data_IF_828208001180
#
_entry.id   IF_828208001180
#
_cell.length_a   1.000
_cell.length_b   1.000
_cell.length_c   1.000
_cell.angle_alpha   90.00
_cell.angle_beta   90.00
_cell.angle_gamma   90.00
#
_symmetry.space_group_name_H-M   'P 1'
#
loop_
_entity.id
_entity.type
_entity.pdbx_description
1 polymer ?
#
# COMPACT_ATOMS: atom_id res chain seq x y z
N UNK A 1 -4.51 23.82 0.06
CA UNK A 1 -3.67 24.46 -1.36
C UNK A 1 -4.90 25.91 -1.49
N UNK A 2 -4.91 26.27 -3.02
CA UNK A 2 -5.55 27.39 -3.77
C UNK A 2 -7.50 27.04 -3.44
N UNK A 3 -7.79 25.91 -3.46
CA UNK A 3 -9.11 25.53 -3.24
C UNK A 3 -9.43 25.84 -1.66
N UNK A 4 -8.80 25.62 -0.40
CA UNK A 4 -9.29 25.97 0.50
C UNK A 4 -9.08 27.11 1.03
N UNK A 5 -7.94 28.12 -0.07
CA UNK A 5 -7.73 29.15 0.10
C UNK A 5 -8.81 30.27 -0.02
N UNK A 6 -9.69 29.98 -1.50
CA UNK A 6 -10.80 30.44 -1.98
C UNK A 6 -11.95 30.34 -1.27
N UNK A 7 -12.36 28.81 -0.43
CA UNK A 7 -13.37 28.64 0.14
C UNK A 7 -13.05 29.50 1.27
N UNK A 8 -11.87 29.81 2.06
CA UNK A 8 -12.04 30.56 3.20
C UNK A 8 -12.67 32.32 2.55
N UNK A 9 -11.62 32.40 1.31
CA UNK A 9 -12.21 33.93 0.94
C UNK A 9 -13.99 33.66 0.50
N UNK A 10 -14.05 33.00 0.01
CA UNK A 10 -15.85 32.54 -0.14
C UNK A 10 -16.38 33.03 1.01
N UNK A 11 -16.22 32.33 2.26
CA UNK A 11 -17.14 32.61 3.25
C UNK A 11 -17.04 33.58 4.20
N UNK A 12 -16.36 34.37 3.69
CA UNK A 12 -15.62 35.82 4.48
C UNK A 12 -15.59 35.85 5.58
N UNK A 13 -15.61 35.12 6.05
CA UNK A 13 -15.09 34.77 7.91
C UNK A 13 -13.78 35.46 8.80
N UNK A 14 -14.19 36.45 8.95
CA UNK A 14 -12.80 36.86 10.10
C UNK A 14 -12.32 35.69 10.97
N UNK A 15 -11.09 35.77 11.07
CA UNK A 15 -10.88 34.43 12.09
C UNK A 15 -11.09 33.17 12.34
N UNK A 16 -10.91 32.81 11.05
CA UNK A 16 -11.19 31.58 10.45
C UNK A 16 -10.44 30.64 10.89
N UNK A 17 -10.27 29.86 11.76
CA UNK A 17 -8.96 28.22 12.51
C UNK A 17 -8.76 27.58 11.07
N UNK A 18 -7.77 28.07 10.05
CA UNK A 18 -7.10 27.40 8.93
C UNK A 18 -6.33 25.50 9.42
N UNK A 19 -6.22 25.26 10.71
CA UNK A 19 -5.51 24.56 11.33
C UNK A 19 -6.41 23.61 11.18
N UNK A 20 -7.87 24.00 11.37
CA UNK A 20 -9.17 23.01 11.15
C UNK A 20 -9.74 22.02 9.67
N UNK A 21 -8.84 22.98 9.12
CA UNK A 21 -8.41 22.56 7.31
C UNK A 21 -7.61 21.02 7.45
N UNK A 22 -8.20 20.45 6.37
CA UNK A 22 -7.62 18.69 6.60
C UNK A 22 -6.51 19.29 5.74
N UNK A 23 -5.37 19.24 6.19
CA UNK A 23 -3.68 19.48 6.09
C UNK A 23 -3.62 18.05 4.75
N UNK A 24 -3.47 19.04 3.06
CA UNK A 24 -3.05 18.63 2.27
C UNK A 24 -1.59 17.90 2.24
N UNK A 25 -1.41 16.55 2.57
CA UNK A 25 0.02 16.12 2.48
C UNK A 25 0.07 15.68 1.15
N UNK A 26 1.91 16.51 0.66
CA UNK A 26 3.03 16.70 -0.32
C UNK A 26 3.84 15.92 -0.32
N UNK A 27 3.50 14.37 -0.65
CA UNK A 27 5.02 13.75 -0.32
C UNK A 27 6.02 13.97 -1.58
N UNK A 28 7.12 13.51 -0.23
CA UNK A 28 8.35 14.15 -0.57
C UNK A 28 9.34 12.51 -1.23
N UNK A 29 8.97 12.31 -2.43
CA UNK A 29 9.79 11.03 -3.07
C UNK A 29 11.26 11.09 -3.22
N UNK A 30 12.39 10.94 -2.82
CA UNK A 30 13.42 11.17 -3.16
C UNK A 30 14.06 10.80 -4.83
N UNK A 31 14.80 11.90 -5.14
CA UNK A 31 15.16 11.70 -6.68
C UNK A 31 16.66 11.00 -6.70
N UNK A 32 16.18 10.14 -8.23
CA UNK A 32 17.41 9.87 -8.60
C UNK A 32 18.02 8.29 -7.45
N UNK A 33 16.66 7.53 -6.89
CA UNK A 33 16.90 6.22 -6.71
C UNK A 33 17.30 5.26 -7.63
N UNK A 34 18.31 4.87 -7.66
CA UNK A 34 18.71 3.04 -8.20
C UNK A 34 18.19 2.28 -7.79
N UNK A 35 17.54 1.18 -8.50
CA UNK A 35 16.62 -0.20 -7.57
C UNK A 35 17.01 -1.09 -8.62
N UNK A 36 18.45 -1.66 -8.40
CA UNK A 36 19.28 -3.21 -8.83
C UNK A 36 18.43 -4.49 -8.37
N UNK A 37 17.76 -4.67 -6.98
CA UNK A 37 16.82 -6.13 -6.99
C UNK A 37 15.87 -5.72 -6.34
N UNK A 38 14.91 -6.74 -6.03
CA UNK A 38 13.90 -6.57 -5.37
C UNK A 38 13.62 -5.93 -4.12
N UNK A 39 15.26 -6.56 -2.87
CA UNK A 39 14.90 -5.55 -1.86
C UNK A 39 15.31 -4.22 -2.25
N UNK A 40 15.91 -3.67 -2.96
CA UNK A 40 15.66 -2.11 -3.09
C UNK A 40 14.11 -1.35 -3.41
N UNK A 41 13.59 -2.39 -4.18
CA UNK A 41 11.95 -1.52 -4.43
C UNK A 41 11.31 -1.66 -2.70
N UNK A 42 11.56 -2.78 -1.99
CA UNK A 42 10.87 -2.69 -0.34
C UNK A 42 12.12 -1.56 0.61
N UNK A 43 13.54 -1.61 0.44
CA UNK A 43 13.69 -1.05 1.47
C UNK A 43 13.64 0.52 0.96
N UNK A 44 13.61 0.92 -0.70
CA UNK A 44 14.20 2.35 -1.26
C UNK A 44 12.68 2.89 -1.76
N UNK A 45 11.53 2.20 -1.83
CA UNK A 45 10.54 2.54 -2.22
C UNK A 45 9.21 2.08 -1.34
N UNK A 46 9.03 0.79 -0.92
CA UNK A 46 7.81 0.57 -0.32
C UNK A 46 7.76 1.13 1.51
N UNK A 47 8.83 0.79 1.76
CA UNK A 47 8.68 0.98 3.17
C UNK A 47 9.07 2.46 3.25
N UNK A 48 9.83 3.43 2.57
CA UNK A 48 9.51 4.31 2.87
C UNK A 48 7.80 5.22 2.44
N UNK A 49 7.31 4.88 1.67
CA UNK A 49 5.90 5.31 1.22
C UNK A 49 5.14 5.11 2.30
N UNK A 50 4.97 3.50 2.84
CA UNK A 50 4.48 2.97 4.17
C UNK A 50 4.45 4.14 5.20
N UNK A 51 5.71 4.24 6.08
CA UNK A 51 6.50 5.12 6.40
C UNK A 51 5.63 6.87 6.68
N UNK A 52 5.56 7.03 5.50
CA UNK A 52 5.29 8.18 5.38
C UNK A 52 4.21 8.62 5.37
N UNK A 53 3.00 7.48 4.83
CA UNK A 53 1.40 7.44 5.25
C UNK A 53 1.72 7.13 6.99
N UNK A 54 2.65 7.18 7.89
CA UNK A 54 2.37 6.90 8.98
C UNK A 54 2.57 5.57 9.80
N UNK A 55 2.64 4.43 9.31
CA UNK A 55 3.25 2.88 9.24
C UNK A 55 4.00 2.58 9.41
N UNK A 56 4.50 2.12 10.75
CA UNK A 56 5.39 1.62 10.98
C UNK A 56 5.41 0.09 11.23
N UNK A 57 6.73 -0.58 10.83
CA UNK A 57 7.37 -2.16 10.94
C UNK A 57 6.88 -2.50 12.63
N UNK A 58 6.52 -3.36 12.46
CA UNK A 58 5.54 -4.16 13.97
C UNK A 58 4.71 -3.09 15.04
N UNK A 59 4.55 -2.47 14.32
CA UNK A 59 3.12 -1.52 15.16
C UNK A 59 2.18 -1.40 14.00
N UNK A 60 2.02 -1.51 12.49
CA UNK A 60 1.41 -1.41 11.77
C UNK A 60 1.76 -2.47 10.48
N UNK A 61 2.57 -3.02 10.53
CA UNK A 61 3.10 -4.03 9.56
C UNK A 61 3.95 -4.62 9.88
N UNK A 62 4.13 -6.02 9.29
CA UNK A 62 4.89 -6.68 9.55
C UNK A 62 5.77 -7.78 8.40
N UNK A 63 7.04 -8.02 8.32
CA UNK A 63 7.40 -8.73 6.93
C UNK A 63 7.33 -9.59 7.51
N UNK A 64 7.23 -10.74 6.35
CA UNK A 64 7.40 -12.08 6.28
C UNK A 64 6.28 -12.85 7.49
N UNK A 65 4.78 -11.97 7.59
CA UNK A 65 4.23 -12.66 8.72
C UNK A 65 4.25 -14.28 8.89
N UNK A 66 4.34 -15.07 9.39
CA UNK A 66 4.45 -17.09 9.32
C UNK A 66 3.18 -17.25 9.47
N UNK A 67 2.73 -18.04 8.26
CA UNK A 67 1.05 -18.12 8.44
C UNK A 67 1.72 -19.56 8.95
N UNK A 68 0.51 -20.38 9.84
CA UNK A 68 0.40 -21.98 9.75
C UNK A 68 -0.87 -22.13 8.98
N UNK A 69 -0.18 -22.94 8.36
CA UNK A 69 -1.60 -23.57 7.40
C UNK A 69 -1.14 -25.00 7.29
N UNK A 70 -1.67 -25.60 8.30
CA UNK A 70 -1.21 -27.17 8.56
C UNK A 70 -0.43 -27.57 8.20
N UNK A 71 0.03 -28.70 8.84
CA UNK A 71 1.31 -30.16 8.61
C UNK A 71 2.70 -29.08 8.33
N UNK A 72 2.96 -28.29 8.90
CA UNK A 72 4.22 -27.04 9.33
C UNK A 72 4.80 -26.57 7.97
N UNK A 73 4.35 -26.63 7.26
CA UNK A 73 4.34 -25.57 5.83
C UNK A 73 4.42 -24.26 6.65
N UNK A 74 5.32 -23.35 6.37
CA UNK A 74 4.89 -22.08 6.83
C UNK A 74 4.92 -20.97 5.25
N UNK A 75 4.58 -20.27 5.21
CA UNK A 75 4.15 -19.36 4.05
C UNK A 75 4.36 -18.37 4.75
N UNK A 76 4.93 -17.16 3.85
CA UNK A 76 5.72 -15.87 4.02
C UNK A 76 5.09 -14.69 3.21
N UNK A 77 4.10 -13.98 3.59
CA UNK A 77 3.51 -12.55 2.28
C UNK A 77 5.24 -12.16 3.01
N UNK A 78 5.66 -11.12 1.77
CA UNK A 78 6.37 -10.02 1.98
C UNK A 78 5.91 -9.40 3.28
N UNK A 79 4.96 -8.85 3.21
CA UNK A 79 4.40 -7.85 3.98
C UNK A 79 3.06 -7.87 4.53
N UNK A 80 2.83 -7.91 5.80
CA UNK A 80 1.13 -7.94 5.78
C UNK A 80 0.98 -6.42 6.85
N UNK A 81 -0.48 -5.58 6.17
CA UNK A 81 -0.81 -4.59 6.79
C UNK A 81 -1.66 -4.38 7.49
N UNK A 82 -1.95 -3.78 8.41
CA UNK A 82 -2.41 -3.92 9.58
C UNK A 82 -3.17 -5.31 10.90
N UNK A 83 -2.27 -5.77 10.80
CA UNK A 83 -2.22 -7.51 10.86
C UNK A 83 -1.75 -7.65 12.49
N UNK A 84 -2.54 -9.27 12.97
CA UNK A 84 -2.42 -9.66 14.07
C UNK A 84 -1.68 -11.15 13.64
N UNK A 85 -0.78 -11.11 14.42
CA UNK A 85 -0.14 -12.18 13.85
C UNK A 85 -0.03 -13.05 15.71
N UNK A 86 -1.27 -13.36 15.81
CA UNK A 86 -1.54 -14.45 17.20
C UNK A 86 -1.34 -15.65 16.74
N UNK A 87 -0.87 -16.53 16.98
CA UNK A 87 -0.63 -18.36 16.59
C UNK A 87 -2.52 -18.61 15.93
N UNK A 88 -2.47 -19.11 15.04
CA UNK A 88 -3.81 -19.40 14.14
C UNK A 88 -5.11 -18.69 14.39
N UNK A 89 -4.69 -17.75 14.56
CA UNK A 89 -5.83 -16.00 14.13
C UNK A 89 -5.26 -15.25 13.71
N UNK A 90 -4.04 -15.42 12.91
CA UNK A 90 -3.06 -14.22 11.69
C UNK A 90 -4.26 -13.93 10.61
N UNK A 91 -4.10 -12.54 10.93
CA UNK A 91 -4.78 -11.62 10.11
C UNK A 91 -3.94 -11.01 9.52
N UNK A 92 -4.58 -9.75 8.36
CA UNK A 92 -4.32 -8.99 7.60
C UNK A 92 -4.94 -8.27 7.02
N UNK A 93 -5.63 -6.91 6.99
CA UNK A 93 -6.18 -6.20 5.94
C UNK A 93 -5.78 -6.02 4.77
N UNK A 94 -4.14 -5.70 4.78
CA UNK A 94 -3.83 -5.03 3.48
C UNK A 94 -2.64 -6.38 3.15
N UNK A 95 -2.29 -6.91 1.97
CA UNK A 95 -1.24 -7.90 2.12
C UNK A 95 -0.58 -7.37 0.45
N UNK A 96 1.10 -7.32 0.62
CA UNK A 96 1.90 -6.68 0.10
C UNK A 96 2.99 -7.26 -0.68
N UNK A 97 2.87 -7.93 -1.64
CA UNK A 97 3.91 -8.79 -2.61
C UNK A 97 5.21 -7.83 -3.22
N UNK A 98 6.33 -7.98 -3.25
CA UNK A 98 6.90 -6.98 -3.78
C UNK A 98 7.99 -8.40 -4.64
N UNK A 99 7.93 -7.36 -6.08
CA UNK A 99 9.34 -8.30 -7.06
C UNK A 99 10.22 -7.11 -7.43
N UNK A 100 11.06 -7.61 -8.25
CA UNK A 100 11.89 -6.47 -8.77
C UNK A 100 11.46 -5.62 -9.81
N UNK A 101 10.86 -6.88 -10.75
CA UNK A 101 10.06 -6.10 -12.07
C UNK A 101 9.11 -6.97 -12.55
N UNK A 102 7.70 -7.24 -12.88
CA UNK A 102 6.96 -7.83 -13.29
C UNK A 102 6.52 -7.66 -15.04
N UNK A 103 7.44 -8.23 -15.63
CA UNK A 103 8.04 -7.55 -16.96
C UNK A 103 6.66 -8.18 -18.28
N UNK A 104 5.78 -8.61 -18.04
CA UNK A 104 5.00 -8.99 -18.32
C UNK A 104 3.45 -10.11 -18.29
N UNK A 105 1.98 -9.52 -18.75
CA UNK A 105 0.86 -9.74 -17.71
C UNK A 105 0.90 -11.50 -17.28
N UNK A 106 1.95 -12.13 -17.53
CA UNK A 106 2.15 -13.48 -16.95
C UNK A 106 2.85 -13.45 -15.34
N UNK A 107 3.46 -12.87 -15.58
CA UNK A 107 4.41 -12.30 -14.67
C UNK A 107 3.29 -11.57 -13.16
N UNK A 108 2.70 -10.58 -13.85
CA UNK A 108 1.55 -9.98 -12.94
C UNK A 108 0.60 -11.16 -12.44
N UNK A 109 0.19 -11.84 -13.22
CA UNK A 109 -1.35 -12.97 -12.86
C UNK A 109 -0.47 -13.63 -11.81
N UNK A 110 0.99 -14.40 -12.40
CA UNK A 110 1.68 -15.28 -11.09
C UNK A 110 1.84 -14.65 -10.25
N UNK A 111 2.59 -13.59 -9.72
CA UNK A 111 2.31 -12.92 -8.51
C UNK A 111 1.23 -12.80 -7.81
N UNK A 112 -0.14 -11.80 -8.82
CA UNK A 112 -1.31 -12.29 -7.91
C UNK A 112 -2.45 -13.43 -7.21
N UNK A 113 -1.70 -14.74 -8.15
CA UNK A 113 -1.86 -15.91 -7.63
C UNK A 113 -1.52 -16.35 -6.53
N UNK A 114 -0.03 -16.03 -6.35
CA UNK A 114 0.71 -16.52 -4.35
C UNK A 114 -0.13 -15.38 -4.10
N UNK A 115 -0.06 -13.99 -4.01
CA UNK A 115 -0.41 -13.19 -2.85
C UNK A 115 -1.78 -13.41 -2.59
N UNK A 116 -2.64 -13.98 -3.71
CA UNK A 116 -4.04 -14.20 -3.43
C UNK A 116 -4.41 -15.33 -2.63
N UNK A 117 -3.04 -16.32 -2.72
CA UNK A 117 -3.37 -17.55 -1.91
C UNK A 117 -3.01 -16.88 -0.55
N UNK A 118 -2.18 -16.10 0.05
CA UNK A 118 -1.51 -15.92 1.47
C UNK A 118 -3.12 -14.74 1.70
N UNK A 119 -3.70 -13.97 0.94
CA UNK A 119 -4.92 -12.80 1.14
C UNK A 119 -5.99 -14.12 1.89
N UNK A 120 -6.54 -14.84 1.04
CA UNK A 120 -7.38 -15.79 1.63
C UNK A 120 -7.62 -16.33 3.25
N UNK A 121 -5.74 -16.86 3.42
CA UNK A 121 -5.50 -17.57 4.80
C UNK A 121 -5.67 -16.24 5.33
N UNK A 122 -5.35 -14.94 5.32
CA UNK A 122 -5.50 -14.23 6.47
C UNK A 122 -6.62 -12.73 6.74
N UNK A 123 -7.62 -13.62 5.63
CA UNK A 123 -8.65 -12.71 5.14
C UNK A 123 -8.40 -11.34 4.39
N UNK A 124 -7.46 -11.10 4.24
CA UNK A 124 -7.12 -9.76 3.68
C UNK A 124 -8.38 -9.59 2.51
N UNK A 125 -8.16 -8.27 2.50
CA UNK A 125 -9.58 -7.43 1.69
C UNK A 125 -8.79 -6.53 0.53
N UNK A 126 -7.22 -6.23 0.19
CA UNK A 126 -6.64 -5.58 -0.55
C UNK A 126 -5.69 -6.52 -0.74
N UNK A 127 -5.03 -6.33 -1.66
CA UNK A 127 -3.97 -6.63 -2.30
C UNK A 127 -2.85 -5.93 -3.08
N UNK A 128 -1.66 -5.59 -2.92
CA UNK A 128 -0.76 -4.70 -3.32
C UNK A 128 0.17 -5.96 -4.07
N UNK A 129 0.39 -5.65 -5.27
CA UNK A 129 1.68 -5.97 -5.94
C UNK A 129 2.08 -5.01 -6.40
N UNK A 130 3.72 -4.52 -6.07
CA UNK A 130 4.63 -3.70 -6.91
C UNK A 130 6.06 -3.70 -7.12
N UNK A 131 6.55 -3.08 -8.28
CA UNK A 131 8.02 -3.38 -8.59
C UNK A 131 8.66 -2.31 -8.65
N UNK A 132 10.02 -2.03 -9.32
CA UNK A 132 10.58 -0.76 -9.67
C UNK A 132 9.91 0.36 -10.31
N UNK A 133 8.37 -0.09 -11.08
CA UNK A 133 7.91 0.74 -12.42
C UNK A 133 6.42 1.28 -11.38
N UNK A 134 6.25 0.43 -10.68
CA UNK A 134 4.88 0.42 -10.03
C UNK A 134 3.86 -0.24 -9.05
N UNK A 135 2.74 0.46 -8.72
CA UNK A 135 2.12 -0.37 -7.78
C UNK A 135 0.69 -0.54 -7.75
N UNK A 136 0.30 -1.99 -8.29
CA UNK A 136 -0.76 -2.57 -8.54
C UNK A 136 -2.00 -2.70 -6.98
N UNK A 137 -3.15 -2.14 -7.14
CA UNK A 137 -3.89 -2.67 -5.89
C UNK A 137 -5.32 -3.32 -6.47
N UNK A 138 -5.20 -4.25 -5.69
CA UNK A 138 -6.66 -4.85 -5.61
C UNK A 138 -7.41 -4.71 -4.58
N UNK A 139 -8.28 -4.23 -4.87
CA UNK A 139 -9.64 -4.76 -3.42
C UNK A 139 -10.98 -5.12 -3.92
N UNK A 140 -11.59 -5.79 -2.62
CA UNK A 140 -11.98 -7.01 -2.72
C UNK A 140 -13.97 -6.81 -2.71
N UNK A 141 -14.42 -5.28 -2.71
CA UNK A 141 -15.13 -5.01 -2.95
C UNK A 141 -16.01 -5.61 -4.21
N UNK A 142 -15.67 -6.04 -4.79
CA UNK A 142 -16.35 -6.15 -6.44
C UNK A 142 -16.03 -8.06 -6.33
N UNK A 143 -15.26 -8.56 -5.24
CA UNK A 143 -14.36 -9.70 -4.99
C UNK A 143 -13.11 -9.46 -5.89
N UNK A 144 -11.75 -10.30 -5.26
CA UNK A 144 -10.52 -10.11 -5.63
C UNK A 144 -10.54 -10.85 -6.91
N UNK A 145 -9.78 -10.18 -8.15
CA UNK A 145 -9.71 -10.92 -9.40
C UNK A 145 -8.67 -10.34 -9.93
N UNK A 146 -8.09 -11.23 -10.82
CA UNK A 146 -6.39 -11.04 -11.99
C UNK A 146 -6.51 -9.88 -12.37
N UNK A 147 -7.69 -9.52 -13.16
CA UNK A 147 -7.80 -8.72 -14.07
C UNK A 147 -8.34 -6.85 -13.26
N UNK A 148 -8.85 -7.24 -12.44
CA UNK A 148 -9.77 -6.44 -12.15
C UNK A 148 -8.26 -5.10 -10.60
N UNK A 149 -7.38 -3.94 -11.05
CA UNK A 149 -6.62 -3.43 -10.36
C UNK A 149 -6.44 -2.22 -10.53
N UNK A 150 -6.46 -1.17 -9.93
CA UNK A 150 -5.65 0.24 -9.96
C UNK A 150 -4.34 0.06 -9.74
N UNK A 151 -3.46 0.91 -11.06
CA UNK A 151 -2.18 1.24 -11.31
C UNK A 151 -1.78 2.43 -10.84
N UNK A 152 -0.54 2.58 -10.03
CA UNK A 152 -0.07 3.59 -9.96
C UNK A 152 1.30 3.54 -9.81
N UNK A 153 1.75 4.88 -10.77
CA UNK A 153 3.34 4.48 -11.05
C UNK A 153 4.04 5.37 -9.46
N UNK A 154 5.05 5.13 -9.20
CA UNK A 154 5.79 5.29 -7.73
C UNK A 154 6.12 6.94 -7.85
N UNK A 155 5.95 7.75 -9.23
CA UNK A 155 5.99 9.20 -9.39
C UNK A 155 4.39 9.85 -8.95
N UNK A 156 3.74 8.99 -8.95
CA UNK A 156 1.92 9.17 -8.33
C UNK A 156 2.09 9.58 -7.37
N UNK A 157 2.74 9.14 -6.79
CA UNK A 157 2.83 9.38 -4.54
C UNK A 157 3.46 10.70 -4.59
N UNK A 158 3.76 11.64 -5.97
CA UNK A 158 4.09 12.93 -5.10
C UNK A 158 2.55 14.37 -6.11
N UNK A 159 1.67 13.13 -6.25
CA UNK A 159 0.57 13.51 -6.51
C UNK A 159 -0.17 13.15 -5.29
N UNK A 160 -0.59 14.87 -4.55
CA UNK A 160 -1.66 14.66 -3.07
C UNK A 160 -2.93 13.89 -3.37
N UNK A 161 -3.43 14.11 -4.55
CA UNK A 161 -4.72 13.17 -4.59
C UNK A 161 -4.39 11.88 -4.85
N UNK A 162 -3.81 11.58 -5.46
CA UNK A 162 -3.08 10.12 -5.96
C UNK A 162 -2.85 9.52 -4.62
N UNK A 163 -1.82 10.17 -3.89
CA UNK A 163 -0.85 9.63 -2.81
C UNK A 163 -2.54 9.34 -1.88
N UNK A 164 -3.38 10.31 -1.74
CA UNK A 164 -4.58 10.23 -0.80
C UNK A 164 -5.27 9.14 -1.11
N UNK A 165 -5.54 8.87 -2.23
CA UNK A 165 -6.77 8.06 -2.78
C UNK A 165 -5.45 6.39 -2.55
N UNK A 166 -4.56 6.53 -2.45
CA UNK A 166 -3.72 5.02 -2.54
C UNK A 166 -4.14 4.86 -0.54
N UNK A 167 -3.49 5.82 0.39
CA UNK A 167 -3.68 5.78 1.20
C UNK A 167 -5.33 5.77 1.99
N UNK A 168 -6.17 6.15 1.52
CA UNK A 168 -7.71 5.88 1.66
C UNK A 168 -7.94 4.29 1.88
N UNK A 169 -7.14 3.75 0.68
CA UNK A 169 -7.51 2.22 0.36
C UNK A 169 -6.71 1.53 1.11
N UNK A 170 -5.80 1.89 1.79
CA UNK A 170 -4.85 0.86 2.18
C UNK A 170 -5.51 1.12 3.80
N UNK A 171 -6.37 2.42 4.56
CA UNK A 171 -6.48 2.78 6.11
C UNK A 171 -7.65 1.90 6.25
N UNK A 172 -7.54 1.48 7.45
CA UNK A 172 -8.40 0.42 8.51
C UNK A 172 -9.69 1.65 8.16
#
# INVERSE_FOLDING_TARGET
GKEYAELVRMVGVKGFDTSVLPQIHTPSLPEGIVIKEEKDVEKKLLEPLLNEMGWYEHKDYIRQLPIHAGRGHRIFPDYALHYNNKPEEEKAKVLIEAKYHMKNKHEVESAFLQAFSYAKLLLSSVIILCDKECILVYESKKGLSRSRYKKYYWEDMRNPDLYNELKNKLTI
#
